data_IF_699598357457
#
_entry.id   IF_699598357457
#
_cell.length_a   1.000
_cell.length_b   1.000
_cell.length_c   1.000
_cell.angle_alpha   90.00
_cell.angle_beta   90.00
_cell.angle_gamma   90.00
#
_symmetry.space_group_name_H-M   'P 1'
#
loop_
_entity.id
_entity.type
_entity.pdbx_description
1 polymer ?
#
# COMPACT_ATOMS: atom_id res chain seq x y z
N UNK A 1 -1.27 2.92 -17.36
CA UNK A 1 -2.29 3.87 -17.03
C UNK A 1 -1.33 5.54 -16.83
N UNK A 2 -1.72 6.72 -17.19
CA UNK A 2 -1.12 7.99 -17.19
C UNK A 2 -1.67 8.64 -16.17
N UNK A 3 -0.68 9.75 -15.29
CA UNK A 3 -1.36 10.29 -14.58
C UNK A 3 -0.42 11.93 -14.80
N UNK A 4 -1.49 12.73 -14.44
CA UNK A 4 -1.01 14.21 -14.86
C UNK A 4 0.00 15.06 -13.71
N UNK A 5 -0.79 14.54 -12.42
CA UNK A 5 -0.42 15.25 -11.22
C UNK A 5 -0.05 13.79 -9.93
N UNK A 6 0.57 14.69 -9.14
CA UNK A 6 0.75 13.42 -8.00
C UNK A 6 -0.23 13.63 -7.20
N UNK A 7 -1.63 14.65 -6.71
CA UNK A 7 -2.77 14.27 -6.62
C UNK A 7 -3.72 13.47 -7.15
N UNK A 8 -3.75 13.46 -8.51
CA UNK A 8 -4.79 12.18 -9.38
C UNK A 8 -4.19 11.08 -9.14
N UNK A 9 -2.53 10.73 -8.91
CA UNK A 9 -2.55 9.39 -8.75
C UNK A 9 -2.63 9.08 -7.02
N UNK A 10 -3.03 9.72 -6.21
CA UNK A 10 -3.27 9.80 -4.78
C UNK A 10 -4.84 9.54 -4.50
N UNK A 11 -5.42 10.06 -5.31
CA UNK A 11 -6.76 9.89 -5.46
C UNK A 11 -7.06 8.64 -6.04
N UNK A 12 -6.34 8.11 -7.05
CA UNK A 12 -6.95 6.45 -7.56
C UNK A 12 -6.23 5.46 -6.47
N UNK A 13 -5.11 5.75 -6.34
CA UNK A 13 -4.67 4.54 -4.92
C UNK A 13 -5.36 4.58 -4.22
N UNK A 14 -5.97 5.72 -2.99
CA UNK A 14 -6.91 5.71 -2.27
C UNK A 14 -8.47 5.13 -2.60
N UNK A 15 -9.05 5.46 -3.81
CA UNK A 15 -10.04 4.87 -4.11
C UNK A 15 -9.77 3.10 -5.03
N UNK A 16 -8.82 2.89 -4.85
CA UNK A 16 -8.43 1.10 -5.79
C UNK A 16 -8.01 0.62 -4.56
N UNK A 17 -7.82 1.17 -3.44
CA UNK A 17 -7.41 0.81 -2.29
C UNK A 17 -8.47 0.10 -1.67
N UNK A 18 -9.17 1.11 -1.34
CA UNK A 18 -11.31 1.07 -0.66
C UNK A 18 -11.35 0.09 -1.49
N UNK A 19 -11.43 -0.24 -3.14
CA UNK A 19 -12.18 -1.10 -3.64
C UNK A 19 -11.63 -2.54 -3.51
N UNK A 20 -10.19 -2.43 -3.44
CA UNK A 20 -9.61 -3.86 -2.78
C UNK A 20 -10.18 -4.42 -1.97
N UNK A 21 -10.54 -3.97 -0.83
CA UNK A 21 -10.38 -4.26 0.52
C UNK A 21 -12.02 -4.53 0.44
N UNK A 22 -13.05 -3.90 0.06
CA UNK A 22 -14.45 -4.36 -0.07
C UNK A 22 -14.36 -6.09 -1.44
N UNK A 23 -13.39 -5.72 -2.50
CA UNK A 23 -13.88 -7.23 -2.98
C UNK A 23 -13.04 -8.21 -2.63
N UNK A 24 -12.17 -8.41 -1.41
CA UNK A 24 -11.12 -8.98 -0.30
C UNK A 24 -11.91 -10.00 0.27
N UNK A 25 -13.22 -8.73 0.94
CA UNK A 25 -13.80 -9.11 1.41
C UNK A 25 -15.45 -9.69 1.44
N UNK A 26 -15.28 -9.40 0.09
CA UNK A 26 -16.92 -10.25 -0.54
C UNK A 26 -16.14 -11.12 -1.73
N UNK A 27 -15.17 -11.51 -2.03
CA UNK A 27 -14.60 -12.41 -2.77
C UNK A 27 -14.76 -12.03 -4.30
N UNK A 28 -15.14 -10.99 -4.58
CA UNK A 28 -14.87 -10.52 -6.10
C UNK A 28 -13.38 -10.64 -6.22
N UNK A 29 -12.38 -11.40 -6.65
CA UNK A 29 -11.06 -11.51 -7.19
C UNK A 29 -11.33 -10.40 -8.45
N UNK A 30 -11.79 -10.43 -9.27
CA UNK A 30 -11.41 -10.23 -10.89
C UNK A 30 -11.57 -8.36 -10.03
N UNK A 31 -12.90 -8.14 -9.70
CA UNK A 31 -12.44 -6.16 -9.41
C UNK A 31 -11.03 -5.98 -8.32
N UNK A 32 -11.02 -6.79 -7.34
CA UNK A 32 -9.76 -6.95 -6.63
C UNK A 32 -8.58 -7.00 -7.51
N UNK A 33 -8.51 -7.73 -8.18
CA UNK A 33 -6.93 -7.41 -8.67
C UNK A 33 -6.90 -6.46 -10.07
N UNK A 34 -8.38 -6.22 -10.31
CA UNK A 34 -8.02 -4.91 -11.28
C UNK A 34 -7.96 -3.18 -10.20
N UNK A 35 -8.45 -3.50 -9.54
CA UNK A 35 -8.36 -2.69 -8.53
C UNK A 35 -6.51 -2.58 -7.97
N UNK A 36 -5.96 -3.45 -7.31
CA UNK A 36 -4.32 -3.51 -7.60
C UNK A 36 -3.78 -3.21 -8.46
N UNK A 37 -3.92 -3.88 -9.58
CA UNK A 37 -3.09 -3.28 -11.22
C UNK A 37 -3.09 -1.36 -10.83
N UNK A 38 -4.50 -1.02 -10.36
CA UNK A 38 -4.61 0.37 -10.04
C UNK A 38 -3.70 1.07 -9.18
N UNK A 39 -3.46 0.62 -7.84
CA UNK A 39 -2.62 0.96 -6.94
C UNK A 39 -1.35 0.98 -7.24
N UNK A 40 -0.88 -0.17 -7.67
CA UNK A 40 0.50 -0.67 -8.22
C UNK A 40 0.49 1.00 -8.90
N UNK A 41 0.03 0.88 -10.10
CA UNK A 41 0.69 1.59 -11.36
C UNK A 41 0.31 3.19 -10.41
N UNK A 42 -0.16 3.72 -9.74
CA UNK A 42 -0.37 4.70 -8.99
C UNK A 42 0.92 5.07 -7.99
N UNK A 43 1.20 4.05 -7.28
CA UNK A 43 2.54 4.00 -6.10
C UNK A 43 3.37 3.76 -7.12
N UNK A 44 3.80 3.36 -8.19
CA UNK A 44 4.95 3.38 -8.77
C UNK A 44 5.38 4.95 -9.45
N UNK A 45 3.45 5.75 -9.87
CA UNK A 45 3.98 6.94 -10.64
C UNK A 45 4.38 7.82 -9.19
N UNK A 46 3.88 7.78 -7.74
CA UNK A 46 4.57 8.92 -6.81
C UNK A 46 5.99 8.57 -6.44
N UNK A 47 6.43 6.91 -6.62
CA UNK A 47 7.78 6.54 -6.17
C UNK A 47 8.87 7.43 -7.16
N UNK A 48 8.80 8.03 -8.72
CA UNK A 48 9.11 8.41 -9.55
C UNK A 48 9.47 9.90 -9.11
N UNK A 49 8.35 10.56 -8.68
CA UNK A 49 8.37 11.50 -8.39
C UNK A 49 8.51 12.52 -7.37
N UNK A 50 7.48 11.43 -6.18
CA UNK A 50 7.79 12.54 -4.84
C UNK A 50 7.53 11.21 -4.02
N UNK A 51 8.05 10.03 -3.36
CA UNK A 51 7.18 9.31 -2.32
C UNK A 51 6.76 9.88 -0.96
N UNK A 52 7.22 11.08 -0.71
CA UNK A 52 6.83 11.40 0.61
C UNK A 52 5.58 11.93 0.69
N UNK A 53 4.63 11.87 -0.76
CA UNK A 53 3.43 12.81 -0.78
C UNK A 53 2.38 12.25 -0.53
N UNK A 54 2.88 10.70 -0.44
CA UNK A 54 1.83 9.87 0.81
C UNK A 54 1.95 9.87 2.44
N UNK A 55 2.60 10.36 2.89
CA UNK A 55 3.23 10.04 3.59
C UNK A 55 2.21 10.51 5.27
N UNK A 56 1.13 11.15 4.74
CA UNK A 56 -0.51 11.36 5.76
C UNK A 56 -1.44 9.91 5.54
N UNK A 57 -1.19 9.24 4.66
CA UNK A 57 -2.17 8.07 4.07
C UNK A 57 -1.89 6.80 5.05
N UNK A 58 -0.44 7.16 6.36
CA UNK A 58 -0.20 6.31 7.10
C UNK A 58 -1.11 6.01 8.18
N UNK A 59 -2.03 7.44 8.39
CA UNK A 59 -2.75 7.55 9.38
C UNK A 59 -4.59 7.39 9.08
N UNK A 60 -4.42 7.22 7.32
CA UNK A 60 -5.89 6.99 6.78
C UNK A 60 -6.86 6.26 7.47
N UNK A 61 -8.10 6.65 7.40
CA UNK A 61 -9.44 5.61 7.78
C UNK A 61 -9.46 4.13 8.08
N UNK A 62 -9.30 4.00 6.39
CA UNK A 62 -9.67 2.91 5.71
C UNK A 62 -7.89 1.98 6.02
N UNK A 63 -7.93 0.54 6.49
CA UNK A 63 -7.19 -0.16 6.71
C UNK A 63 -6.10 -0.82 5.57
N UNK A 64 -7.10 -0.99 4.52
CA UNK A 64 -6.08 -1.29 3.34
C UNK A 64 -5.35 0.09 2.96
N UNK A 65 -5.95 1.30 3.07
CA UNK A 65 -4.93 2.40 2.52
C UNK A 65 -3.71 2.48 2.90
N UNK A 66 -3.60 2.34 4.62
CA UNK A 66 -2.10 2.32 5.81
C UNK A 66 -2.17 1.47 5.26
N UNK A 67 -2.03 -0.25 5.28
CA UNK A 67 -1.33 -1.34 4.38
C UNK A 67 -0.65 -0.87 3.54
N UNK A 68 -1.00 -0.70 2.43
CA UNK A 68 -0.33 -0.17 1.17
C UNK A 68 0.70 0.97 1.19
N UNK A 69 0.04 1.92 2.21
CA UNK A 69 0.91 3.22 2.67
C UNK A 69 2.53 2.40 3.48
N UNK A 70 1.49 1.72 4.13
CA UNK A 70 3.23 1.60 5.50
C UNK A 70 4.29 0.50 3.86
N UNK A 71 3.22 -0.62 3.62
CA UNK A 71 4.56 -1.19 2.65
C UNK A 71 5.33 -1.01 1.73
N UNK A 72 4.87 0.40 1.24
CA UNK A 72 5.68 1.40 0.25
C UNK A 72 6.45 2.38 0.87
N UNK A 73 6.13 2.54 2.34
CA UNK A 73 6.96 3.33 3.05
C UNK A 73 8.38 2.53 3.71
N UNK A 74 8.29 0.94 3.83
CA UNK A 74 9.41 0.44 3.95
C UNK A 74 10.57 0.68 3.34
N UNK A 75 10.53 1.48 1.95
CA UNK A 75 11.68 1.28 1.13
C UNK A 75 11.80 3.41 1.52
N UNK A 76 11.42 4.06 1.97
CA UNK A 76 11.55 5.69 2.24
C UNK A 76 11.50 5.69 3.75
N UNK A 77 10.88 5.44 4.61
CA UNK A 77 11.63 5.60 6.23
C UNK A 77 10.93 4.39 6.85
N UNK A 78 12.07 3.64 7.20
CA UNK A 78 11.49 1.95 7.42
C UNK A 78 10.98 1.66 8.86
N UNK A 79 11.49 2.47 9.60
CA UNK A 79 11.10 2.90 10.87
C UNK A 79 9.82 3.13 11.49
N UNK A 80 9.24 4.27 10.69
CA UNK A 80 7.48 4.63 10.31
C UNK A 80 6.52 3.43 10.28
N UNK A 81 7.37 3.10 8.91
CA UNK A 81 6.29 1.70 8.28
C UNK A 81 6.33 0.95 8.94
N UNK A 82 7.53 0.01 9.37
CA UNK A 82 7.22 -0.69 10.57
C UNK A 82 6.67 -0.66 11.46
N UNK A 83 6.48 0.56 12.59
CA UNK A 83 5.77 0.89 13.20
C UNK A 83 4.11 0.74 12.85
N UNK A 84 3.58 1.01 11.82
CA UNK A 84 2.25 0.69 11.31
C UNK A 84 1.72 -0.83 11.08
N UNK A 85 2.93 -1.11 10.29
CA UNK A 85 2.34 -2.74 9.72
C UNK A 85 2.43 -3.12 11.52
N UNK A 86 3.40 -3.32 12.08
CA UNK A 86 3.18 -3.76 13.75
C UNK A 86 1.77 -3.48 14.27
N UNK A 87 1.31 -2.50 14.20
CA UNK A 87 -0.13 -1.86 14.61
C UNK A 87 -0.95 -2.89 13.72
N UNK A 88 -0.99 -2.59 12.43
CA UNK A 88 -1.77 -3.79 11.33
C UNK A 88 -1.81 -5.02 12.17
N UNK A 89 -0.41 -5.58 11.82
CA UNK A 89 -0.27 -7.40 12.55
C UNK A 89 -0.44 -7.58 13.83
N UNK A 90 -0.57 -6.72 14.56
CA UNK A 90 -1.41 -6.83 15.90
C UNK A 90 -2.90 -6.64 16.09
N UNK A 91 -3.61 -5.85 14.81
CA UNK A 91 -4.85 -5.60 15.18
C UNK A 91 -5.40 -7.31 14.91
N UNK A 92 -7.17 -7.24 14.56
CA UNK A 92 -7.59 -7.95 14.60
C UNK A 92 -8.65 -7.51 12.74
N UNK A 93 -8.18 -6.93 12.03
CA UNK A 93 -8.13 -6.56 10.93
C UNK A 93 -7.89 -7.90 9.73
N UNK A 94 -8.84 -7.45 8.81
CA UNK A 94 -8.61 -8.48 7.35
C UNK A 94 -7.03 -8.73 7.22
N UNK A 95 -6.17 -7.64 7.27
CA UNK A 95 -4.38 -7.37 6.81
C UNK A 95 -3.38 -7.73 7.84
N UNK A 96 -4.34 -8.16 8.61
CA UNK A 96 -2.72 -8.52 10.27
C UNK A 96 -2.25 -9.44 9.49
N UNK A 97 -2.81 -10.64 9.07
CA UNK A 97 -1.71 -11.87 8.79
C UNK A 97 -0.92 -10.90 7.19
N UNK A 98 -1.25 -10.50 6.38
CA UNK A 98 -0.22 -9.63 5.46
C UNK A 98 0.79 -8.98 5.92
N UNK A 99 0.56 -8.02 6.55
CA UNK A 99 1.29 -7.28 7.39
C UNK A 99 2.51 -8.04 8.36
N UNK A 100 2.26 -8.91 8.90
CA UNK A 100 2.89 -10.01 9.70
C UNK A 100 4.46 -10.38 8.45
N UNK A 101 3.53 -11.13 6.98
CA UNK A 101 4.53 -11.66 6.71
C UNK A 101 5.41 -10.61 5.51
N UNK A 102 4.54 -9.79 4.94
CA UNK A 102 5.20 -8.67 4.74
C UNK A 102 6.56 -7.50 5.89
N UNK A 103 6.41 -7.61 6.91
CA UNK A 103 7.27 -7.49 8.00
C UNK A 103 8.58 -8.38 8.18
N UNK A 104 8.21 -9.51 7.84
CA UNK A 104 9.06 -11.33 8.01
C UNK A 104 9.72 -10.95 6.25
N UNK A 105 9.09 -10.56 5.45
CA UNK A 105 9.87 -11.10 4.25
C UNK A 105 10.69 -9.74 3.75
N UNK A 106 9.81 -8.51 4.60
CA UNK A 106 11.28 -7.56 4.56
C UNK A 106 12.43 -7.61 5.31
N UNK A 107 12.43 -8.30 6.43
CA UNK A 107 13.52 -8.39 7.46
C UNK A 107 14.59 -9.52 7.34
N UNK A 108 14.21 -10.34 6.17
CA UNK A 108 14.56 -11.58 5.45
C UNK A 108 15.41 -10.88 4.72
N UNK A 109 15.43 -9.48 3.91
CA UNK A 109 15.84 -9.35 2.45
C UNK A 109 14.79 -9.51 0.94
N UNK A 110 13.90 -10.01 1.25
CA UNK A 110 13.00 -10.56 0.24
C UNK A 110 12.71 -9.62 -0.41
N UNK A 111 11.95 -8.58 0.51
CA UNK A 111 11.46 -7.67 -0.56
C UNK A 111 12.01 -5.94 -0.30
N UNK A 112 12.19 -5.72 -1.83
CA UNK A 112 13.04 -4.23 -2.08
C UNK A 112 12.08 -3.22 -2.23
N UNK A 113 12.74 -1.88 -2.77
CA UNK A 113 12.38 -1.03 -3.50
C UNK A 113 11.94 -1.17 -5.10
N UNK A 114 12.77 -1.99 -5.41
CA UNK A 114 12.68 -2.51 -7.00
C UNK A 114 11.29 -2.59 -7.21
N UNK A 115 10.39 -3.32 -6.48
CA UNK A 115 8.89 -3.00 -6.68
C UNK A 115 8.24 -2.11 -7.60
N UNK A 116 9.02 -0.75 -6.91
CA UNK A 116 8.08 0.41 -7.69
C UNK A 116 8.70 1.13 -8.22
N UNK A 117 9.79 0.49 -9.16
CA UNK A 117 11.02 0.75 -10.13
C UNK A 117 10.46 -0.02 -11.23
N UNK A 118 10.29 -1.08 -11.48
CA UNK A 118 9.75 -1.48 -12.15
C UNK A 118 8.55 -1.47 -13.04
#
# INVERSE_FOLDING_TARGET
MKFNSLDEAVAVFIDSAIIQDNSSKTGDYKTGNKAEDKIRASLKYIWQNNPYFISNLLDHENGNVRNWTAMFWLSVNEEQALKVLEDIANSKTFYAMEAKYCIIEWKKGNLTSDQWER
#
